data_IF_846794936169
#
_entry.id   IF_846794936169
#
_cell.length_a   1.000
_cell.length_b   1.000
_cell.length_c   1.000
_cell.angle_alpha   90.00
_cell.angle_beta   90.00
_cell.angle_gamma   90.00
#
_symmetry.space_group_name_H-M   'P 1'
#
loop_
_entity.id
_entity.type
_entity.pdbx_description
1 polymer ?
#
# COMPACT_ATOMS: atom_id res chain seq x y z
N UNK A 1 -10.24 -8.11 -15.96
CA UNK A 1 -11.18 -6.78 -16.94
C UNK A 1 -10.80 -6.54 -18.55
N UNK A 2 -10.98 -7.31 -18.89
CA UNK A 2 -10.64 -7.49 -20.56
C UNK A 2 -11.10 -6.56 -21.57
N UNK A 3 -12.13 -6.20 -21.26
CA UNK A 3 -12.59 -5.21 -22.43
C UNK A 3 -11.85 -3.68 -21.83
N UNK A 4 -12.08 -3.80 -20.60
CA UNK A 4 -12.04 -2.16 -19.95
C UNK A 4 -9.89 -2.13 -20.53
N UNK A 5 -9.26 -3.05 -20.17
CA UNK A 5 -7.90 -2.93 -20.66
C UNK A 5 -7.93 -2.10 -21.83
N UNK A 6 -8.53 -3.13 -22.77
CA UNK A 6 -8.43 -2.69 -24.41
C UNK A 6 -8.90 -1.35 -24.70
N UNK A 7 -10.10 -0.83 -23.65
CA UNK A 7 -10.77 0.33 -24.31
C UNK A 7 -9.53 1.39 -23.22
N UNK A 8 -9.30 1.38 -22.79
CA UNK A 8 -8.52 2.41 -21.53
C UNK A 8 -7.27 2.31 -21.33
N UNK A 9 -6.88 3.86 -21.69
CA UNK A 9 -5.52 3.73 -22.34
C UNK A 9 -4.64 4.48 -20.48
N UNK A 10 -5.73 4.62 -19.80
CA UNK A 10 -4.86 5.34 -18.56
C UNK A 10 -5.93 4.02 -17.72
N UNK A 11 -5.32 4.11 -16.25
CA UNK A 11 -6.09 3.24 -14.62
C UNK A 11 -5.85 4.04 -13.60
N UNK A 12 -6.36 3.97 -12.82
CA UNK A 12 -5.98 4.62 -11.29
C UNK A 12 -6.94 3.73 -10.54
N UNK A 13 -5.86 3.55 -9.27
CA UNK A 13 -6.60 2.77 -7.91
C UNK A 13 -5.51 3.57 -6.68
N UNK A 14 -6.65 3.43 -5.86
CA UNK A 14 -6.03 3.65 -4.48
C UNK A 14 -6.32 2.55 -3.33
N UNK A 15 -5.61 2.30 -2.19
CA UNK A 15 -5.29 1.71 -1.05
C UNK A 15 -5.38 2.14 0.07
N UNK A 16 -6.37 1.99 1.00
CA UNK A 16 -5.90 2.71 2.35
C UNK A 16 -5.01 1.51 3.29
N UNK A 17 -4.22 1.72 4.09
CA UNK A 17 -4.00 0.78 4.83
C UNK A 17 -4.40 1.41 6.28
N UNK A 18 -5.08 1.06 7.45
CA UNK A 18 -5.51 1.73 8.38
C UNK A 18 -4.28 0.47 9.23
N UNK A 19 -4.05 1.36 10.51
CA UNK A 19 -2.74 0.61 11.45
C UNK A 19 -3.16 0.93 12.65
N UNK A 20 -2.98 0.18 14.11
CA UNK A 20 -2.71 0.52 15.17
C UNK A 20 -1.38 -0.53 15.85
N UNK A 21 -1.01 0.94 16.10
CA UNK A 21 0.72 0.23 16.38
C UNK A 21 0.70 0.71 18.02
N UNK A 22 1.21 -0.55 18.91
CA UNK A 22 1.24 -0.29 20.16
C UNK A 22 2.08 1.35 20.52
N UNK A 23 1.81 1.70 21.94
CA UNK A 23 2.62 3.07 22.30
C UNK A 23 3.70 2.75 22.47
N UNK A 24 5.04 3.25 21.86
CA UNK A 24 6.70 2.65 22.39
C UNK A 24 6.79 3.29 23.84
N UNK A 25 6.44 1.80 24.86
CA UNK A 25 7.15 2.35 25.84
C UNK A 25 8.73 2.29 26.52
N UNK A 26 9.26 3.42 25.87
CA UNK A 26 10.45 3.52 26.62
C UNK A 26 11.77 3.60 25.48
N UNK A 27 11.50 3.64 24.56
CA UNK A 27 12.92 3.87 23.42
C UNK A 27 13.21 4.86 22.96
N UNK A 28 14.32 5.42 23.69
CA UNK A 28 14.94 6.93 23.28
C UNK A 28 16.00 6.50 22.09
N UNK A 29 15.44 6.41 20.78
CA UNK A 29 16.05 5.72 19.62
C UNK A 29 14.98 5.77 18.48
N UNK A 30 15.51 6.99 17.94
CA UNK A 30 15.33 6.71 16.28
C UNK A 30 15.70 5.51 15.88
N UNK A 31 15.29 4.70 15.75
CA UNK A 31 15.35 3.20 15.03
C UNK A 31 14.35 3.72 14.03
N UNK A 32 14.78 3.69 13.08
CA UNK A 32 13.83 3.78 11.99
C UNK A 32 13.35 2.27 11.60
N UNK A 33 12.30 1.91 12.25
CA UNK A 33 11.40 0.54 12.42
C UNK A 33 11.16 0.73 10.93
N UNK A 34 11.75 -0.16 10.36
CA UNK A 34 11.06 -0.22 8.61
C UNK A 34 9.42 -1.30 9.01
N UNK A 35 9.04 -0.14 8.63
CA UNK A 35 7.74 -0.43 8.17
C UNK A 35 7.22 -1.95 7.12
N UNK A 36 6.68 -2.82 8.05
CA UNK A 36 6.35 -4.04 6.92
C UNK A 36 6.40 -3.35 5.04
N UNK A 37 7.48 -3.43 4.41
CA UNK A 37 7.26 -4.13 3.04
C UNK A 37 6.11 -4.61 2.83
N UNK A 38 5.18 -3.84 2.13
CA UNK A 38 4.11 -4.44 1.14
C UNK A 38 4.29 -4.38 -0.31
N UNK A 39 4.04 -5.21 -0.83
CA UNK A 39 3.96 -5.38 -2.24
C UNK A 39 2.62 -5.75 -2.37
N UNK A 40 2.49 -4.94 -4.19
CA UNK A 40 0.77 -4.87 -4.63
C UNK A 40 0.87 -5.75 -5.97
N UNK A 41 0.70 -6.77 -5.97
CA UNK A 41 0.49 -7.64 -6.85
C UNK A 41 -0.81 -6.91 -8.03
N UNK A 42 -0.25 -5.89 -9.68
CA UNK A 42 -0.75 -5.81 -10.61
C UNK A 42 -1.64 -7.00 -11.19
N UNK A 43 -2.80 -7.10 -12.20
CA UNK A 43 -3.55 -7.81 -13.11
C UNK A 43 -2.33 -8.27 -14.11
N UNK A 44 -1.36 -7.90 -14.42
CA UNK A 44 -0.46 -8.19 -15.86
C UNK A 44 1.14 -8.78 -14.42
N UNK A 45 0.96 -9.35 -13.32
CA UNK A 45 1.81 -9.61 -12.88
C UNK A 45 2.61 -9.34 -12.10
N UNK A 46 2.92 -7.42 -12.69
CA UNK A 46 3.78 -6.93 -11.80
C UNK A 46 3.58 -6.04 -10.67
N UNK A 47 4.53 -6.62 -10.17
CA UNK A 47 4.64 -5.72 -8.21
C UNK A 47 5.25 -4.40 -8.02
N UNK A 48 4.17 -3.69 -7.60
CA UNK A 48 4.53 -1.96 -7.02
C UNK A 48 4.97 -2.29 -5.52
N UNK A 49 6.33 -1.47 -5.67
CA UNK A 49 6.97 -1.70 -4.67
C UNK A 49 7.50 -0.40 -4.07
N UNK A 50 8.12 -0.07 -2.89
CA UNK A 50 9.02 1.17 -2.60
C UNK A 50 10.60 1.08 -3.53
N UNK A 51 10.76 1.54 -3.64
CA UNK A 51 12.50 1.84 -4.18
C UNK A 51 12.77 0.93 -5.44
N UNK A 52 11.18 0.55 -6.27
CA UNK A 52 11.68 0.30 -7.75
C UNK A 52 10.79 1.37 -8.88
N UNK A 53 10.92 0.53 -9.85
CA UNK A 53 10.23 1.92 -11.15
C UNK A 53 8.83 1.73 -11.16
N UNK A 54 7.71 0.98 -10.13
CA UNK A 54 6.57 0.87 -9.90
C UNK A 54 6.13 1.09 -8.76
N UNK A 55 7.12 2.03 -7.77
CA UNK A 55 6.85 2.94 -6.60
C UNK A 55 6.00 3.50 -6.68
N UNK A 56 4.53 2.69 -5.63
CA UNK A 56 2.92 3.07 -5.17
C UNK A 56 3.28 4.87 -4.89
N UNK A 57 2.75 5.59 -5.63
CA UNK A 57 2.35 6.92 -4.76
C UNK A 57 2.10 7.47 -3.27
N UNK A 58 2.81 7.49 -2.41
CA UNK A 58 2.06 7.59 -0.85
C UNK A 58 1.80 9.16 -0.86
N UNK A 59 0.47 9.11 -0.76
CA UNK A 59 -0.28 10.11 -0.29
C UNK A 59 -0.02 10.56 0.99
N UNK A 60 -0.50 9.54 1.98
CA UNK A 60 0.03 10.18 3.50
C UNK A 60 0.23 8.77 4.38
N UNK A 61 1.83 9.01 4.84
CA UNK A 61 2.35 7.99 5.59
C UNK A 61 2.27 7.95 7.05
N UNK A 62 1.17 7.48 7.96
CA UNK A 62 1.48 7.71 9.23
C UNK A 62 1.16 6.37 10.19
N UNK A 63 1.34 5.30 9.43
CA UNK A 63 1.69 4.00 10.17
C UNK A 63 3.17 4.23 10.50
N UNK A 64 3.75 5.13 10.56
CA UNK A 64 4.83 4.85 11.49
C UNK A 64 4.67 5.78 12.24
N UNK A 65 3.33 6.15 12.92
CA UNK A 65 3.45 6.84 14.30
C UNK A 65 3.05 5.82 15.33
N UNK A 66 3.92 5.88 16.98
CA UNK A 66 3.04 5.14 17.77
C UNK A 66 2.87 5.23 19.10
N UNK A 67 2.16 6.03 18.77
CA UNK A 67 1.19 6.86 19.50
C UNK A 67 -0.10 5.51 20.36
N UNK A 68 0.05 4.41 19.95
CA UNK A 68 -1.48 3.76 20.27
C UNK A 68 -2.57 4.30 19.83
N UNK A 69 -2.94 4.78 18.46
CA UNK A 69 -3.99 5.41 18.00
C UNK A 69 -4.25 4.93 16.60
N UNK A 70 -5.45 4.93 15.92
CA UNK A 70 -5.52 4.55 14.44
C UNK A 70 -4.52 5.44 13.72
N UNK A 71 -3.97 4.93 13.06
CA UNK A 71 -3.66 5.98 11.93
C UNK A 71 -3.49 5.39 10.40
N UNK A 72 -3.43 5.92 9.64
CA UNK A 72 -3.76 5.53 7.87
C UNK A 72 -2.69 6.07 6.74
N UNK A 73 -2.51 5.20 6.47
CA UNK A 73 -1.02 5.35 4.88
C UNK A 73 -1.98 4.99 3.62
N UNK A 74 -1.90 5.50 3.01
CA UNK A 74 -2.71 5.86 1.45
C UNK A 74 -2.24 5.82 0.46
N UNK A 75 -1.86 4.42 -0.67
CA UNK A 75 -1.47 4.23 -1.47
C UNK A 75 -2.38 4.88 -2.51
N UNK A 76 -1.86 5.18 -4.06
CA UNK A 76 -2.02 5.92 -5.10
C UNK A 76 -1.64 5.17 -6.19
N UNK A 77 -2.32 4.28 -6.98
CA UNK A 77 -1.52 3.81 -8.51
C UNK A 77 -2.36 4.65 -9.55
N UNK A 78 -1.29 4.97 -10.19
CA UNK A 78 -1.62 5.82 -11.98
C UNK A 78 -0.70 5.44 -12.88
N UNK A 79 -1.17 4.59 -13.69
CA UNK A 79 -0.42 4.43 -14.71
C UNK A 79 -1.22 4.20 -16.57
N UNK A 80 -0.11 4.84 -17.05
CA UNK A 80 -0.75 4.73 -18.52
C UNK A 80 -0.93 3.19 -19.21
N UNK A 81 -0.46 2.24 -18.42
CA UNK A 81 -0.72 1.08 -19.10
C UNK A 81 -1.84 -0.06 -18.13
N UNK A 82 -3.08 0.28 -18.63
CA UNK A 82 -3.75 -0.42 -17.89
C UNK A 82 -4.19 -2.02 -17.63
N UNK A 83 -3.20 -2.33 -18.31
CA UNK A 83 -3.03 -3.72 -17.68
C UNK A 83 -2.51 -3.97 -16.20
N UNK A 84 -1.70 -3.35 -15.77
CA UNK A 84 -0.99 -2.90 -14.38
C UNK A 84 -2.23 -3.02 -13.11
N UNK A 85 -3.50 -2.57 -13.34
CA UNK A 85 -4.60 -2.42 -12.47
C UNK A 85 -5.18 -3.41 -12.89
N UNK A 86 -6.56 -3.52 -12.20
CA UNK A 86 -6.35 -3.38 -10.64
C UNK A 86 -5.40 -4.19 -9.91
N UNK A 87 -5.59 -3.91 -8.75
CA UNK A 87 -4.42 -4.88 -7.60
C UNK A 87 -5.58 -5.61 -7.56
N UNK A 88 -4.24 -6.79 -7.42
CA UNK A 88 -5.37 -8.37 -7.48
C UNK A 88 -4.82 -8.99 -6.07
N UNK A 89 -3.62 -8.74 -6.00
CA UNK A 89 -3.12 -9.33 -4.62
C UNK A 89 -2.21 -8.62 -3.80
N UNK A 90 -2.03 -8.46 -2.38
CA UNK A 90 -1.45 -7.41 -1.50
C UNK A 90 -0.50 -8.75 -0.34
N UNK A 91 0.79 -8.70 0.04
CA UNK A 91 1.51 -9.30 0.30
C UNK A 91 2.46 -8.34 1.11
N UNK A 92 1.84 -8.82 2.51
CA UNK A 92 2.65 -8.21 3.66
C UNK A 92 4.11 -9.13 3.65
N UNK A 93 5.24 -8.23 4.09
CA UNK A 93 6.27 -8.95 4.53
C UNK A 93 6.42 -8.71 6.09
N UNK A 94 6.39 -9.55 7.32
CA UNK A 94 5.93 -9.50 8.12
C UNK A 94 7.40 -8.92 9.09
N UNK A 95 7.12 -8.14 9.36
CA UNK A 95 8.39 -7.36 10.55
C UNK A 95 8.08 -8.23 11.73
N UNK A 96 8.82 -8.06 12.29
CA UNK A 96 9.00 -9.04 13.91
C UNK A 96 7.96 -8.34 15.04
N UNK A 97 7.31 -7.68 14.60
CA UNK A 97 6.52 -7.30 15.85
C UNK A 97 5.14 -7.59 15.96
N UNK A 98 5.14 -8.47 17.45
CA UNK A 98 3.85 -9.26 17.75
C UNK A 98 2.46 -8.14 17.42
N UNK A 99 2.81 -6.86 18.18
CA UNK A 99 1.44 -6.43 18.80
C UNK A 99 0.82 -4.92 17.49
N UNK A 100 0.43 -5.70 15.97
CA UNK A 100 0.62 -4.50 15.16
C UNK A 100 -1.55 -4.69 14.52
N UNK A 101 -1.90 -4.21 14.42
CA UNK A 101 -3.69 -4.59 13.97
C UNK A 101 -3.74 -3.56 12.70
N UNK A 102 -4.15 -4.33 11.98
CA UNK A 102 -3.86 -3.80 10.61
C UNK A 102 -5.04 -3.99 9.76
N UNK A 103 -5.77 -2.89 9.16
CA UNK A 103 -7.30 -3.20 8.24
C UNK A 103 -6.66 -2.55 7.12
N UNK A 104 -7.40 -3.24 5.69
CA UNK A 104 -7.20 -3.15 4.37
C UNK A 104 -8.36 -2.13 3.67
N UNK A 105 -8.48 -1.32 3.45
CA UNK A 105 -9.42 -0.60 2.31
C UNK A 105 -8.94 -0.49 0.73
N UNK A 106 -9.64 -1.22 -0.20
CA UNK A 106 -9.55 -1.92 -1.65
C UNK A 106 -10.52 -0.80 -1.93
N UNK A 107 -9.98 0.53 -2.61
CA UNK A 107 -10.84 1.38 -3.67
C UNK A 107 -11.21 0.96 -5.10
N UNK A 108 -12.17 1.37 -5.44
CA UNK A 108 -12.31 1.33 -6.98
C UNK A 108 -11.07 1.48 -7.63
N UNK A 109 -11.10 0.17 -8.73
CA UNK A 109 -10.46 0.54 -10.06
C UNK A 109 -11.39 1.81 -10.99
N UNK A 110 -10.48 2.85 -11.43
CA UNK A 110 -10.88 3.56 -12.73
C UNK A 110 -9.67 3.35 -13.78
N UNK A 111 -11.00 3.45 -15.22
CA UNK A 111 -10.80 3.36 -16.42
C UNK A 111 -10.81 4.30 -17.37
N UNK A 112 -9.64 4.91 -17.61
CA UNK A 112 -10.09 6.30 -18.59
C UNK A 112 -8.93 6.06 -19.80
#
# INVERSE_FOLDING_TARGET
MKFLHLLSNEASQSITLHCLNSAALGSIGTTHREMSRIRFHGWNKQTFEKGTLLEPHVVQDECKIQDGSWHQSRFVFHTQDSQQLPIVDIQEVPSSQLDRQQHMEIGPVCFL
#
